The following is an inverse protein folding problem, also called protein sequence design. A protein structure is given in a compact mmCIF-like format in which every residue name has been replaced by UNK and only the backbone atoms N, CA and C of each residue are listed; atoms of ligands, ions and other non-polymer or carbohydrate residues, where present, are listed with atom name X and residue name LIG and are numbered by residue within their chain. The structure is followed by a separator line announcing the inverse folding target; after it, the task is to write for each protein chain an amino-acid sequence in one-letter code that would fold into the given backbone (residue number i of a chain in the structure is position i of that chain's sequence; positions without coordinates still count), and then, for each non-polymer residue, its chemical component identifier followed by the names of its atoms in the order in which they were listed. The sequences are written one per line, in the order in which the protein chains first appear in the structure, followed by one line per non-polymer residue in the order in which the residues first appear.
data_IF_377530376380
#
_entry.id   IF_377530376380
#
_cell.length_a   1.000
_cell.length_b   1.000
_cell.length_c   1.000
_cell.angle_alpha   90.00
_cell.angle_beta   90.00
_cell.angle_gamma   90.00
#
_symmetry.space_group_name_H-M   'P 1'
#
loop_
_entity.id
_entity.type
_entity.pdbx_description
1 polymer ?
#
# COMPACT_ATOMS: atom_id res chain seq x y z
N UNK A 1 -49.59 1.22 -36.99
CA UNK A 1 -48.29 1.50 -37.07
C UNK A 1 -47.32 0.90 -35.88
N UNK A 2 -47.66 -0.10 -35.47
CA UNK A 2 -47.22 -1.24 -34.31
C UNK A 2 -45.95 -2.19 -34.81
N UNK A 3 -46.45 -3.29 -35.60
CA UNK A 3 -45.40 -4.15 -36.59
C UNK A 3 -43.73 -4.01 -36.41
N UNK A 4 -43.48 -2.99 -37.37
CA UNK A 4 -42.28 -1.90 -37.60
C UNK A 4 -41.63 -1.84 -36.61
N UNK A 5 -42.51 -0.67 -35.42
CA UNK A 5 -42.02 -0.26 -34.25
C UNK A 5 -41.58 -1.03 -33.54
N UNK A 6 -42.36 -2.10 -32.95
CA UNK A 6 -41.54 -3.63 -32.15
C UNK A 6 -40.38 -3.93 -32.82
N UNK A 7 -40.58 -4.51 -34.35
CA UNK A 7 -39.20 -5.13 -34.91
C UNK A 7 -38.13 -4.27 -34.68
N UNK A 8 -38.24 -2.51 -35.08
CA UNK A 8 -37.27 -1.60 -34.89
C UNK A 8 -36.98 -2.16 -33.40
N UNK A 9 -37.49 -1.61 -32.73
CA UNK A 9 -37.33 -1.78 -30.76
C UNK A 9 -36.47 -3.15 -30.25
N UNK A 10 -36.78 -4.56 -31.31
CA UNK A 10 -36.18 -5.61 -31.15
C UNK A 10 -34.91 -5.69 -31.56
N UNK A 11 -34.60 -4.94 -32.54
CA UNK A 11 -33.46 -4.99 -33.21
C UNK A 11 -32.54 -4.22 -32.66
N UNK A 12 -32.69 -2.99 -32.08
CA UNK A 12 -31.50 -2.18 -31.34
C UNK A 12 -31.37 -2.53 -29.92
N UNK A 13 -32.81 -3.34 -29.78
CA UNK A 13 -32.06 -4.13 -28.33
C UNK A 13 -31.31 -4.86 -28.58
N UNK A 14 -31.22 -6.08 -29.40
CA UNK A 14 -30.32 -6.85 -29.75
C UNK A 14 -28.96 -6.63 -30.28
N UNK A 15 -29.05 -5.39 -30.65
CA UNK A 15 -27.88 -4.85 -30.90
C UNK A 15 -26.73 -4.31 -29.80
N UNK A 16 -27.40 -3.67 -28.96
CA UNK A 16 -27.12 -3.52 -27.62
C UNK A 16 -26.58 -4.74 -26.53
N UNK A 17 -27.29 -5.58 -27.08
CA UNK A 17 -27.02 -7.40 -25.99
C UNK A 17 -26.00 -7.50 -26.99
N UNK A 18 -25.74 -7.32 -28.06
CA UNK A 18 -24.33 -8.40 -29.07
C UNK A 18 -22.93 -7.10 -28.80
N UNK A 19 -23.50 -6.16 -28.54
CA UNK A 19 -22.54 -5.19 -28.06
C UNK A 19 -21.92 -5.46 -27.15
N UNK A 20 -22.72 -5.63 -25.83
CA UNK A 20 -22.60 -5.59 -24.69
C UNK A 20 -21.28 -7.10 -24.59
N UNK A 21 -21.83 -7.71 -25.26
CA UNK A 21 -21.39 -9.37 -25.35
C UNK A 21 -20.14 -9.14 -26.00
N UNK A 22 -19.77 -8.46 -27.20
CA UNK A 22 -18.55 -8.08 -27.44
C UNK A 22 -18.17 -7.75 -27.06
N UNK A 23 -17.93 -6.46 -26.05
CA UNK A 23 -17.37 -5.73 -25.08
C UNK A 23 -17.04 -6.53 -24.27
N UNK A 24 -17.72 -7.52 -23.69
CA UNK A 24 -17.38 -8.55 -22.60
C UNK A 24 -16.29 -9.69 -22.92
N UNK A 25 -16.34 -9.81 -24.03
CA UNK A 25 -15.27 -10.88 -25.22
C UNK A 25 -14.04 -10.71 -24.83
N UNK A 26 -14.32 -8.82 -25.57
CA UNK A 26 -12.93 -8.66 -25.93
C UNK A 26 -12.14 -7.88 -24.50
N UNK A 27 -12.56 -7.75 -23.70
CA UNK A 27 -12.13 -7.43 -22.31
C UNK A 27 -12.14 -8.59 -21.13
N UNK A 28 -12.27 -10.06 -21.35
CA UNK A 28 -12.44 -10.52 -20.89
C UNK A 28 -11.09 -10.99 -19.70
N UNK A 29 -10.03 -10.87 -20.33
CA UNK A 29 -8.69 -10.84 -20.02
C UNK A 29 -7.71 -9.81 -19.49
N UNK A 30 -8.82 -8.59 -19.03
CA UNK A 30 -8.16 -7.05 -18.95
C UNK A 30 -8.21 -6.96 -17.21
N UNK A 31 -7.47 -7.11 -16.50
CA UNK A 31 -7.35 -6.66 -15.39
C UNK A 31 -8.62 -5.89 -14.79
N UNK A 32 -9.71 -6.15 -13.64
CA UNK A 32 -10.35 -5.38 -13.21
C UNK A 32 -11.53 -4.37 -14.09
N UNK A 33 -11.49 -5.67 -15.14
CA UNK A 33 -13.02 -5.61 -16.41
C UNK A 33 -14.07 -6.00 -15.35
N UNK A 34 -15.53 -5.31 -15.20
CA UNK A 34 -16.53 -5.87 -15.15
C UNK A 34 -17.24 -6.28 -15.98
N UNK A 35 -18.27 -8.01 -15.74
CA UNK A 35 -19.38 -8.11 -16.79
C UNK A 35 -20.25 -6.99 -17.06
N UNK A 36 -20.53 -6.70 -18.29
CA UNK A 36 -21.60 -5.89 -18.41
C UNK A 36 -22.75 -6.60 -19.03
N UNK A 37 -24.07 -6.25 -18.39
CA UNK A 37 -25.08 -6.39 -18.69
C UNK A 37 -25.99 -5.75 -19.73
N UNK A 38 -27.04 -6.30 -20.38
CA UNK A 38 -28.53 -5.23 -20.97
C UNK A 38 -29.29 -5.70 -20.08
N UNK A 39 -30.01 -4.70 -19.64
CA UNK A 39 -32.12 -4.69 -19.07
C UNK A 39 -32.78 -4.57 -20.33
N UNK A 40 -33.17 -5.65 -20.01
CA UNK A 40 -34.20 -5.07 -21.40
C UNK A 40 -35.83 -4.87 -20.69
N UNK A 41 -36.47 -4.06 -21.00
CA UNK A 41 -38.23 -3.38 -20.40
C UNK A 41 -38.98 -3.68 -21.67
N UNK A 42 -40.33 -4.13 -21.18
CA UNK A 42 -41.37 -4.38 -22.03
C UNK A 42 -41.90 -2.41 -21.72
N UNK A 43 -42.13 -2.36 -23.34
CA UNK A 43 -42.74 -1.15 -23.39
C UNK A 43 -44.41 -1.14 -23.21
N UNK A 44 -45.03 -0.65 -22.29
CA UNK A 44 -46.43 -0.85 -21.59
C UNK A 44 -47.14 0.24 -23.20
N UNK A 45 -48.70 -0.30 -23.42
CA UNK A 45 -48.90 0.33 -24.41
C UNK A 45 -49.87 1.72 -24.32
N UNK A 46 -49.77 2.63 -24.89
CA UNK A 46 -50.17 3.81 -24.55
C UNK A 46 -52.00 4.11 -24.71
N UNK A 47 -52.65 2.40 -25.36
CA UNK A 47 -54.03 2.81 -25.45
C UNK A 47 -54.43 1.38 -24.24
N UNK A 48 -55.49 1.20 -23.33
CA UNK A 48 -55.79 0.43 -22.81
C UNK A 48 -56.76 -0.10 -23.32
N UNK A 49 -57.01 -1.32 -23.71
CA UNK A 49 -58.23 -2.24 -24.59
C UNK A 49 -57.62 -3.81 -24.72
N UNK A 50 -58.77 -4.14 -23.97
CA UNK A 50 -58.28 -6.02 -23.56
C UNK A 50 -57.97 -6.32 -24.93
N UNK A 51 -57.07 -6.32 -25.75
CA UNK A 51 -56.61 -6.95 -27.03
C UNK A 51 -54.79 -6.16 -27.15
N UNK A 52 -54.44 -5.20 -26.50
CA UNK A 52 -53.20 -4.40 -26.79
C UNK A 52 -52.15 -5.21 -26.23
N UNK A 53 -51.42 -5.74 -27.45
CA UNK A 53 -49.86 -6.48 -27.07
C UNK A 53 -48.98 -5.84 -26.69
N UNK A 54 -48.58 -4.56 -26.29
CA UNK A 54 -47.68 -4.17 -25.91
C UNK A 54 -47.11 -2.92 -26.80
N UNK A 55 -46.11 -2.18 -26.90
CA UNK A 55 -45.68 -1.27 -27.80
C UNK A 55 -44.17 -1.78 -27.81
N UNK A 56 -43.72 -2.82 -27.97
CA UNK A 56 -41.79 -3.21 -28.39
C UNK A 56 -40.89 -3.71 -26.96
N UNK A 57 -40.18 -3.40 -27.03
CA UNK A 57 -39.01 -3.28 -25.72
C UNK A 57 -38.40 -1.68 -26.15
N UNK A 58 -37.93 -1.64 -24.77
CA UNK A 58 -36.40 -0.88 -24.62
C UNK A 58 -35.78 -1.19 -24.12
N UNK A 59 -34.46 -0.59 -24.18
CA UNK A 59 -33.27 -0.77 -23.24
C UNK A 59 -33.02 0.35 -21.80
N UNK A 60 -33.62 0.44 -20.81
CA UNK A 60 -33.40 1.63 -19.76
C UNK A 60 -32.61 1.30 -19.39
N UNK A 61 -31.52 0.62 -19.08
CA UNK A 61 -30.45 0.75 -18.68
C UNK A 61 -29.04 -0.32 -18.73
N UNK A 62 -27.95 -0.16 -19.07
CA UNK A 62 -26.55 -1.09 -18.88
C UNK A 62 -26.47 -1.35 -17.67
N UNK A 63 -26.47 -2.69 -17.00
CA UNK A 63 -26.17 -3.17 -15.58
C UNK A 63 -24.95 -3.29 -15.81
N UNK A 64 -23.75 -2.78 -14.46
CA UNK A 64 -22.76 -3.82 -14.38
C UNK A 64 -22.73 -5.29 -13.19
N UNK A 65 -22.20 -6.33 -13.29
CA UNK A 65 -22.15 -6.98 -12.29
C UNK A 65 -21.05 -7.44 -11.37
N UNK A 66 -20.89 -6.41 -10.48
CA UNK A 66 -19.92 -6.55 -8.87
C UNK A 66 -20.65 -6.64 -7.81
N UNK A 67 -19.78 -7.78 -7.21
CA UNK A 67 -19.99 -7.97 -5.76
C UNK A 67 -19.17 -7.05 -4.64
N UNK A 68 -19.75 -5.96 -4.34
CA UNK A 68 -19.37 -4.93 -3.53
C UNK A 68 -18.94 -5.96 -2.31
N UNK A 69 -18.97 -6.65 -1.63
CA UNK A 69 -18.42 -6.96 -0.57
C UNK A 69 -17.24 -7.93 -0.46
N UNK A 70 -17.08 -8.65 -1.90
CA UNK A 70 -16.21 -9.20 -2.30
C UNK A 70 -15.28 -8.18 -2.60
N UNK A 71 -15.22 -7.15 -3.32
CA UNK A 71 -14.46 -5.89 -3.77
C UNK A 71 -13.85 -5.30 -2.40
N UNK A 72 -14.36 -5.27 -0.99
CA UNK A 72 -14.03 -4.68 0.31
C UNK A 72 -12.52 -6.03 0.52
N UNK A 73 -13.05 -6.93 0.58
CA UNK A 73 -12.41 -8.20 1.37
C UNK A 73 -11.23 -7.96 0.39
N UNK A 74 -11.54 -7.66 -1.49
CA UNK A 74 -10.39 -7.57 -1.81
C UNK A 74 -9.20 -6.59 -1.68
N UNK A 75 -9.66 -5.51 -1.59
CA UNK A 75 -8.73 -4.28 -0.80
C UNK A 75 -7.64 -4.43 0.22
N UNK A 76 -8.82 -5.07 1.15
CA UNK A 76 -8.60 -5.46 2.72
C UNK A 76 -6.69 -6.80 2.61
N UNK A 77 -7.33 -7.27 1.53
CA UNK A 77 -6.49 -8.53 1.53
C UNK A 77 -5.17 -7.67 0.70
N UNK A 78 -5.32 -7.25 -0.37
CA UNK A 78 -3.91 -6.15 -0.76
C UNK A 78 -3.62 -5.44 0.16
N UNK A 79 -4.00 -5.08 1.02
CA UNK A 79 -3.29 -4.04 2.23
C UNK A 79 -2.41 -4.68 2.85
N UNK A 80 -3.13 -6.35 3.63
CA UNK A 80 -1.98 -6.99 4.14
C UNK A 80 -1.36 -7.94 3.70
N UNK A 81 -1.42 -7.80 1.98
CA UNK A 81 -0.59 -8.38 1.04
C UNK A 81 0.40 -7.45 0.91
N UNK A 82 0.63 -6.13 0.54
CA UNK A 82 1.09 -4.71 0.63
C UNK A 82 1.86 -4.91 2.35
N UNK A 83 1.59 -5.06 2.97
CA UNK A 83 2.31 -5.17 4.02
C UNK A 83 3.64 -6.14 4.85
N UNK A 84 3.06 -7.14 4.22
CA UNK A 84 4.06 -8.35 4.31
C UNK A 84 5.51 -8.07 2.99
N UNK A 85 4.76 -7.58 1.94
CA UNK A 85 5.60 -7.37 1.05
C UNK A 85 6.86 -6.40 1.19
N UNK A 86 6.07 -5.11 2.03
CA UNK A 86 6.83 -4.02 2.40
C UNK A 86 8.14 -3.86 3.27
N UNK A 87 7.76 -5.50 4.45
CA UNK A 87 8.19 -5.56 5.27
C UNK A 87 9.71 -6.83 4.92
N UNK A 88 9.32 -7.40 3.99
CA UNK A 88 9.86 -8.68 3.62
C UNK A 88 11.12 -8.94 3.42
N UNK A 89 11.78 -7.43 2.30
CA UNK A 89 13.36 -7.45 1.32
C UNK A 89 13.77 -7.11 2.56
N UNK A 90 13.55 -6.20 3.81
CA UNK A 90 14.21 -5.21 4.60
C UNK A 90 14.60 -6.76 6.00
N UNK A 91 13.25 -7.03 6.19
CA UNK A 91 13.69 -8.10 7.42
C UNK A 91 15.03 -9.56 6.74
N UNK A 92 14.69 -9.60 5.25
CA UNK A 92 15.60 -11.29 4.30
C UNK A 92 17.09 -10.01 4.67
N UNK A 93 17.25 -8.85 4.74
CA UNK A 93 18.89 -8.39 4.25
C UNK A 93 19.01 -8.41 5.97
N UNK A 94 18.42 -8.29 6.84
CA UNK A 94 18.52 -8.08 8.34
C UNK A 94 18.99 -9.58 8.76
N UNK A 95 18.40 -10.76 8.41
CA UNK A 95 18.44 -11.33 8.58
C UNK A 95 20.04 -12.45 7.95
N UNK A 96 20.43 -11.95 6.79
CA UNK A 96 21.91 -12.02 5.70
C UNK A 96 22.85 -11.18 6.52
N UNK A 97 22.93 -9.92 7.22
CA UNK A 97 23.68 -9.28 8.00
C UNK A 97 24.15 -9.70 9.26
N UNK A 98 23.29 -10.17 10.37
CA UNK A 98 23.02 -10.87 11.49
C UNK A 98 23.58 -12.54 11.74
N UNK A 99 23.11 -13.25 10.33
CA UNK A 99 23.29 -14.70 10.48
C UNK A 99 24.87 -15.05 9.80
N UNK A 100 25.46 -13.85 9.15
CA UNK A 100 27.02 -13.73 9.17
C UNK A 100 27.76 -14.72 10.21
N UNK A 101 28.33 -15.79 10.71
CA UNK A 101 29.23 -16.52 11.50
C UNK A 101 30.48 -16.02 11.76
N UNK A 102 31.29 -15.46 10.44
CA UNK A 102 32.70 -15.12 10.25
C UNK A 102 32.72 -13.87 10.80
N UNK A 103 31.52 -12.93 10.15
CA UNK A 103 31.82 -10.92 10.43
C UNK A 103 30.94 -10.77 11.41
N UNK A 104 30.24 -11.96 12.37
CA UNK A 104 29.84 -11.75 13.45
C UNK A 104 30.81 -11.00 14.77
N UNK A 105 29.45 -10.41 15.47
CA UNK A 105 30.36 -9.71 16.92
C UNK A 105 30.90 -10.78 17.62
N UNK A 106 30.01 -12.09 17.81
CA UNK A 106 30.47 -12.87 18.73
C UNK A 106 32.05 -13.13 18.45
N UNK A 107 32.51 -13.47 17.10
CA UNK A 107 33.67 -13.87 16.83
C UNK A 107 34.53 -13.01 17.03
N UNK A 108 33.92 -11.87 16.84
CA UNK A 108 34.80 -10.46 16.98
C UNK A 108 35.47 -10.47 19.07
N UNK A 109 34.29 -10.97 19.54
CA UNK A 109 34.55 -10.67 21.12
C UNK A 109 35.33 -11.74 21.96
N UNK A 110 35.14 -12.99 21.37
CA UNK A 110 36.08 -13.78 21.57
C UNK A 110 37.63 -14.16 21.25
N UNK A 111 37.86 -13.77 19.66
CA UNK A 111 39.13 -13.16 19.81
C UNK A 111 39.82 -11.99 20.51
N UNK A 112 39.07 -11.00 21.14
CA UNK A 112 39.53 -9.79 21.83
C UNK A 112 40.05 -10.54 23.49
N UNK A 113 38.68 -10.96 23.47
CA UNK A 113 38.99 -11.97 25.14
C UNK A 113 40.22 -12.97 25.51
N UNK A 114 40.16 -13.65 24.21
CA UNK A 114 41.46 -15.06 23.95
C UNK A 114 42.61 -13.62 23.95
N UNK A 115 43.04 -12.58 23.30
CA UNK A 115 43.78 -12.24 22.86
C UNK A 115 44.53 -11.24 24.70
N UNK A 116 43.49 -11.03 25.26
CA UNK A 116 43.66 -10.18 26.65
C UNK A 116 43.98 -11.49 27.78
N UNK A 117 43.34 -12.35 27.40
CA UNK A 117 43.53 -13.83 28.56
C UNK A 117 45.50 -14.09 28.08
N UNK A 118 45.07 -14.49 27.33
CA UNK A 118 46.83 -14.97 26.46
C UNK A 118 48.13 -13.31 27.12
N UNK A 119 47.43 -12.25 27.07
CA UNK A 119 48.67 -10.90 27.62
C UNK A 119 48.47 -11.16 28.80
N UNK A 120 47.52 -11.30 29.60
CA UNK A 120 47.06 -11.73 31.14
C UNK A 120 48.26 -12.73 31.83
N UNK A 121 48.40 -13.75 30.78
CA UNK A 121 49.44 -14.66 31.12
C UNK A 121 51.07 -14.08 31.29
N UNK A 122 51.55 -13.43 30.21
CA UNK A 122 52.42 -12.77 30.12
C UNK A 122 52.78 -11.60 29.53
N UNK A 123 52.27 -10.50 30.57
CA UNK A 123 52.05 -9.14 30.86
C UNK A 123 53.16 -8.15 30.37
N UNK A 124 54.47 -8.86 30.29
CA UNK A 124 55.33 -8.20 29.31
C UNK A 124 55.98 -8.49 28.05
N UNK A 125 55.44 -9.42 27.70
CA UNK A 125 55.71 -9.31 25.70
C UNK A 125 54.21 -8.19 25.11
N UNK A 126 55.49 -7.69 24.42
CA UNK A 126 55.31 -6.37 23.61
C UNK A 126 54.14 -6.78 22.55
N UNK A 127 54.61 -8.23 21.89
CA UNK A 127 53.60 -8.72 21.00
C UNK A 127 52.37 -8.91 21.20
N UNK A 128 52.24 -9.62 22.56
CA UNK A 128 50.66 -9.91 22.90
C UNK A 128 49.81 -8.90 23.50
N UNK A 129 50.60 -7.62 23.88
CA UNK A 129 50.35 -6.12 24.08
C UNK A 129 49.17 -5.59 23.03
N UNK A 130 50.60 -5.79 21.88
CA UNK A 130 49.98 -5.19 20.04
C UNK A 130 48.92 -6.14 19.64
N UNK A 131 48.31 -7.55 19.82
CA UNK A 131 47.42 -8.50 19.51
C UNK A 131 46.40 -8.22 20.44
N UNK A 132 46.42 -7.61 21.77
CA UNK A 132 44.69 -7.22 22.30
C UNK A 132 44.69 -5.64 21.60
N UNK A 133 45.30 -4.56 21.25
CA UNK A 133 44.96 -3.33 20.62
C UNK A 133 44.10 -3.83 19.11
N UNK A 134 44.79 -4.73 18.45
CA UNK A 134 44.60 -5.10 17.14
C UNK A 134 43.67 -5.98 17.15
N UNK A 135 43.12 -6.74 17.96
CA UNK A 135 41.57 -7.65 18.36
C UNK A 135 40.61 -6.51 18.89
N UNK A 136 40.64 -5.68 19.41
CA UNK A 136 39.87 -4.63 20.04
C UNK A 136 39.57 -3.58 19.06
N UNK A 137 40.61 -3.06 18.12
CA UNK A 137 40.04 -2.48 16.59
C UNK A 137 39.16 -2.96 15.79
N UNK A 138 39.91 -4.20 15.72
CA UNK A 138 38.83 -4.88 14.52
C UNK A 138 37.16 -5.63 15.26
N UNK A 139 37.33 -5.53 16.30
CA UNK A 139 36.05 -5.25 17.19
C UNK A 139 35.48 -4.18 17.52
N UNK A 140 36.03 -3.30 17.36
CA UNK A 140 35.62 -1.51 17.46
C UNK A 140 35.00 -1.56 16.13
N UNK A 141 35.75 -2.05 14.60
CA UNK A 141 35.27 -1.93 13.02
C UNK A 141 34.01 -2.73 12.88
N UNK A 142 33.88 -4.07 13.34
CA UNK A 142 32.42 -4.87 13.38
C UNK A 142 31.49 -4.34 13.90
N UNK A 143 31.49 -3.60 15.26
CA UNK A 143 30.36 -2.52 15.78
C UNK A 143 30.01 -1.64 14.66
N UNK A 144 30.79 -0.77 14.48
CA UNK A 144 30.69 0.07 13.34
C UNK A 144 29.91 -0.19 12.46
N UNK A 145 30.70 -1.03 11.55
CA UNK A 145 29.99 -1.80 10.29
C UNK A 145 28.69 -2.23 10.17
N UNK A 146 28.22 -2.52 11.20
CA UNK A 146 26.86 -3.26 11.26
C UNK A 146 26.00 -1.98 11.78
N UNK A 147 26.34 -1.04 12.98
CA UNK A 147 25.82 -0.01 12.55
C UNK A 147 25.71 1.02 11.46
N UNK A 148 26.59 0.77 10.52
CA UNK A 148 26.60 1.66 9.50
C UNK A 148 25.20 0.90 8.04
N UNK A 149 25.37 -0.56 8.56
CA UNK A 149 24.88 -1.19 7.55
C UNK A 149 23.07 -1.01 7.96
N UNK A 150 22.52 -0.63 9.36
CA UNK A 150 21.72 -0.53 9.51
C UNK A 150 20.71 0.84 9.62
N UNK A 151 21.90 1.87 9.64
CA UNK A 151 21.38 2.91 9.56
C UNK A 151 21.61 2.99 7.88
N UNK A 152 21.75 2.70 6.90
CA UNK A 152 21.89 2.27 5.49
C UNK A 152 20.57 1.79 5.48
N UNK A 153 20.05 1.33 6.14
CA UNK A 153 18.75 0.03 6.23
C UNK A 153 17.28 1.12 6.37
N UNK A 154 17.65 2.00 7.45
CA UNK A 154 16.84 3.12 7.91
C UNK A 154 16.34 3.82 6.77
N UNK A 155 17.27 4.96 6.26
CA UNK A 155 17.58 5.85 5.27
C UNK A 155 16.79 4.98 3.91
N UNK A 156 17.03 4.14 3.43
CA UNK A 156 16.29 3.11 2.62
C UNK A 156 14.98 2.90 2.78
N UNK A 157 14.55 2.32 3.87
CA UNK A 157 13.16 2.66 4.34
C UNK A 157 12.93 4.26 4.40
N UNK A 158 13.34 4.99 4.89
CA UNK A 158 12.73 6.35 5.03
C UNK A 158 12.61 7.18 3.31
N UNK A 159 13.21 6.56 2.04
CA UNK A 159 13.29 6.74 1.23
C UNK A 159 11.83 6.25 0.20
N UNK A 160 11.97 4.58 0.75
CA UNK A 160 10.93 4.11 0.05
C UNK A 160 9.57 4.64 0.95
N UNK A 161 9.19 5.04 1.93
CA UNK A 161 8.41 5.37 2.31
C UNK A 161 7.99 6.81 1.76
N UNK A 162 9.22 7.79 1.18
CA UNK A 162 8.77 8.93 0.52
C UNK A 162 7.76 8.27 -1.17
N UNK A 163 8.74 7.51 -1.88
CA UNK A 163 8.34 7.64 -2.89
C UNK A 163 6.78 6.90 -2.69
N UNK A 164 6.35 5.98 -1.48
CA UNK A 164 4.97 5.40 -1.30
C UNK A 164 3.99 6.96 -1.59
N UNK A 165 4.36 7.65 -0.31
CA UNK A 165 3.72 8.91 -0.22
C UNK A 165 3.23 10.01 -1.60
N UNK A 166 4.29 9.36 -2.63
CA UNK A 166 4.20 10.13 -3.85
C UNK A 166 3.27 9.55 -4.92
N UNK A 167 2.91 7.86 -4.32
CA UNK A 167 2.26 6.92 -5.60
C UNK A 167 0.70 7.30 -4.75
N UNK A 168 1.18 7.69 -3.52
CA UNK A 168 -0.63 7.42 -2.88
C UNK A 168 -0.99 8.83 -3.13
N UNK A 169 -0.41 9.83 -3.15
CA UNK A 169 -0.81 11.11 -3.67
C UNK A 169 -1.19 11.05 -5.21
N UNK A 170 -0.78 10.56 -6.04
CA UNK A 170 -1.19 10.29 -7.45
C UNK A 170 -2.29 9.42 -7.38
N UNK A 171 -2.24 7.97 -6.64
CA UNK A 171 -3.71 7.86 -7.11
C UNK A 171 -5.32 8.53 -6.35
N UNK A 172 -4.83 9.20 -4.84
CA UNK A 172 -5.62 9.67 -4.79
C UNK A 172 -6.42 10.72 -5.67
N UNK A 173 -5.06 11.42 -6.24
CA UNK A 173 -5.96 12.47 -7.11
C UNK A 173 -6.68 11.80 -8.20
N UNK A 174 -6.44 11.26 -9.00
CA UNK A 174 -6.65 10.38 -9.77
C UNK A 174 -8.37 9.33 -9.51
N UNK A 175 -8.59 8.74 -8.22
CA UNK A 175 -9.97 8.45 -8.02
C UNK A 175 -10.62 9.85 -7.54
N UNK A 176 -10.18 11.02 -7.28
CA UNK A 176 -11.36 12.49 -7.20
C UNK A 176 -11.35 12.41 -8.64
N UNK A 177 -10.57 12.45 -9.58
CA UNK A 177 -10.62 12.96 -10.81
C UNK A 177 -11.97 11.83 -10.85
N UNK A 178 -11.98 10.69 -11.28
CA UNK A 178 -12.50 9.37 -11.38
C UNK A 178 -13.83 9.48 -10.98
N UNK A 179 -14.10 9.94 -9.72
CA UNK A 179 -15.21 10.44 -8.97
C UNK A 179 -15.99 11.80 -9.36
N UNK A 180 -15.33 12.62 -9.99
CA UNK A 180 -16.33 13.36 -10.72
C UNK A 180 -16.89 13.18 -11.75
N UNK A 181 -15.80 12.23 -13.08
CA UNK A 181 -16.35 12.18 -13.94
C UNK A 181 -17.70 11.04 -14.08
N UNK A 182 -17.64 10.15 -13.12
CA UNK A 182 -18.55 9.38 -12.55
C UNK A 182 -20.42 9.67 -12.62
N UNK A 183 -19.72 10.78 -11.32
CA UNK A 183 -20.92 11.45 -11.26
C UNK A 183 -21.39 12.24 -12.20
N UNK A 184 -20.88 13.01 -12.78
CA UNK A 184 -20.71 13.69 -13.71
C UNK A 184 -21.63 13.05 -15.00
N UNK A 185 -21.49 11.91 -15.51
CA UNK A 185 -22.01 10.83 -16.33
C UNK A 185 -22.89 10.06 -15.82
N UNK A 186 -23.37 9.68 -14.53
CA UNK A 186 -24.37 9.51 -14.14
C UNK A 186 -25.67 10.60 -14.44
N UNK A 187 -25.67 11.64 -14.25
CA UNK A 187 -25.95 13.12 -14.19
C UNK A 187 -26.65 13.08 -15.52
N UNK A 188 -25.60 12.67 -16.94
CA UNK A 188 -25.91 12.58 -18.22
C UNK A 188 -26.74 11.29 -18.64
N UNK A 189 -26.93 10.65 -17.70
CA UNK A 189 -27.43 9.04 -18.68
C UNK A 189 -26.50 8.11 -19.05
N UNK A 190 -25.66 8.22 -19.14
CA UNK A 190 -24.56 7.91 -19.93
C UNK A 190 -23.81 6.33 -19.33
N UNK A 191 -23.50 5.19 -19.68
CA UNK A 191 -23.05 4.25 -18.91
C UNK A 191 -21.77 4.72 -18.22
N UNK A 192 -21.41 5.04 -16.64
CA UNK A 192 -19.84 4.83 -16.42
C UNK A 192 -19.15 3.70 -16.16
N UNK A 193 -19.86 2.42 -16.39
CA UNK A 193 -19.41 1.00 -15.60
C UNK A 193 -17.33 0.72 -16.03
N UNK A 194 -17.40 1.77 -17.40
CA UNK A 194 -15.56 1.78 -17.42
C UNK A 194 -14.57 2.63 -16.62
N UNK A 195 -15.57 3.54 -16.18
CA UNK A 195 -14.84 4.78 -15.06
C UNK A 195 -14.97 4.26 -13.69
N UNK A 196 -16.00 3.61 -13.51
CA UNK A 196 -16.56 2.58 -12.24
C UNK A 196 -14.95 1.52 -12.33
N UNK A 197 -14.78 0.94 -12.92
CA UNK A 197 -13.95 -0.08 -12.97
C UNK A 197 -12.56 0.72 -13.14
N UNK A 198 -11.96 1.68 -13.78
CA UNK A 198 -10.87 2.12 -13.60
C UNK A 198 -10.69 2.47 -12.08
N UNK A 199 -11.43 3.36 -11.61
CA UNK A 199 -11.96 4.01 -10.15
C UNK A 199 -11.22 2.85 -8.85
N UNK A 200 -12.17 1.46 -9.36
CA UNK A 200 -11.54 0.26 -8.59
C UNK A 200 -10.42 -0.05 -8.42
N UNK A 201 -10.07 -0.21 -9.35
CA UNK A 201 -8.57 -0.95 -10.34
C UNK A 201 -7.29 0.53 -9.33
N UNK A 202 -7.65 1.67 -9.08
CA UNK A 202 -6.81 2.64 -8.74
C UNK A 202 -7.22 2.74 -7.13
N UNK A 203 -8.33 1.99 -6.57
CA UNK A 203 -8.63 1.79 -5.06
C UNK A 203 -7.49 0.88 -5.03
N UNK A 204 -7.61 -0.51 -5.63
CA UNK A 204 -6.81 -1.58 -5.43
C UNK A 204 -5.24 -1.50 -5.31
N UNK A 205 -4.93 -0.92 -6.67
CA UNK A 205 -3.52 -0.08 -6.61
C UNK A 205 -3.05 0.41 -4.89
N UNK A 206 -4.21 1.62 -4.63
CA UNK A 206 -3.60 2.23 -3.60
C UNK A 206 -3.71 1.45 -2.19
N UNK A 207 -4.79 0.28 -2.17
CA UNK A 207 -4.89 -0.49 -0.92
C UNK A 207 -3.62 -1.41 -0.96
N UNK A 208 -3.08 -1.76 -1.65
CA UNK A 208 -1.56 -2.57 -1.81
C UNK A 208 -0.80 -1.14 -1.02
N UNK A 209 -0.91 0.11 -1.09
CA UNK A 209 -0.24 0.62 -0.66
C UNK A 209 -0.13 1.19 1.36
N UNK A 210 -1.39 1.28 1.33
CA UNK A 210 -2.50 1.93 2.97
C UNK A 210 -3.16 1.18 2.70
N UNK A 211 -3.52 0.88 3.90
CA UNK A 211 -4.84 0.32 4.42
C UNK A 211 -5.73 1.46 4.25
N UNK A 212 -6.63 1.01 3.55
CA UNK A 212 -8.07 1.96 2.59
C UNK A 212 -9.52 1.17 3.47
N UNK A 213 -10.49 2.52 3.70
CA UNK A 213 -11.80 1.76 4.20
C UNK A 213 -12.38 2.86 3.10
N UNK A 214 -13.31 2.40 2.08
CA UNK A 214 -14.19 2.91 1.30
C UNK A 214 -15.57 2.84 1.38
N UNK A 215 -16.17 4.01 1.38
CA UNK A 215 -17.79 4.42 1.29
C UNK A 215 -18.17 4.53 0.29
N UNK A 216 -19.28 3.93 -0.16
CA UNK A 216 -19.73 4.37 -1.45
C UNK A 216 -21.28 5.78 -0.96
N UNK A 217 -21.12 6.64 -1.75
CA UNK A 217 -22.03 7.98 -1.56
C UNK A 217 -23.16 7.53 -2.61
N UNK A 218 -24.43 8.55 -2.22
CA UNK A 218 -25.33 8.45 -3.16
C UNK A 218 -25.44 9.04 -4.59
N UNK A 219 -24.11 10.03 -4.48
CA UNK A 219 -23.76 10.51 -6.03
C UNK A 219 -23.34 9.41 -6.75
N UNK A 220 -23.07 8.21 -6.11
CA UNK A 220 -21.77 7.17 -7.26
C UNK A 220 -20.66 7.12 -6.97
N UNK A 221 -20.14 8.43 -6.16
CA UNK A 221 -18.40 8.43 -6.18
C UNK A 221 -18.29 7.48 -4.50
N UNK A 222 -16.76 7.39 -4.56
CA UNK A 222 -16.46 6.74 -3.36
C UNK A 222 -15.42 7.40 -2.37
N UNK A 223 -15.68 7.38 -1.34
CA UNK A 223 -15.28 8.02 -0.09
C UNK A 223 -13.82 6.93 0.13
N UNK A 224 -12.92 7.83 0.42
CA UNK A 224 -11.85 6.88 0.70
C UNK A 224 -11.15 7.65 1.81
N UNK A 225 -11.09 6.72 2.86
CA UNK A 225 -10.15 6.92 4.25
C UNK A 225 -8.98 6.31 4.55
N UNK A 226 -8.08 6.74 5.70
CA UNK A 226 -7.26 5.71 6.07
C UNK A 226 -7.78 4.60 7.01
N UNK A 227 -7.67 3.41 7.36
CA UNK A 227 -8.03 2.53 8.42
C UNK A 227 -8.52 3.70 9.64
N UNK A 228 -7.65 4.22 10.02
CA UNK A 228 -7.80 5.65 10.99
C UNK A 228 -8.83 6.59 11.28
N UNK A 229 -9.56 6.78 9.76
CA UNK A 229 -10.27 7.44 9.84
C UNK A 229 -9.88 8.68 9.16
N UNK A 230 -8.73 8.89 8.68
CA UNK A 230 -8.10 10.22 7.84
C UNK A 230 -8.90 10.41 6.46
N UNK A 231 -9.32 11.47 5.92
CA UNK A 231 -9.59 11.28 4.66
C UNK A 231 -8.55 11.37 3.59
N UNK A 232 -8.50 10.40 2.38
CA UNK A 232 -7.39 10.39 1.50
C UNK A 232 -8.55 10.83 0.27
N UNK A 233 -9.93 10.85 0.11
CA UNK A 233 -10.57 11.11 -1.35
C UNK A 233 -11.65 11.45 -0.68
N UNK A 234 -12.45 12.41 -1.02
CA UNK A 234 -14.02 12.82 -0.97
C UNK A 234 -14.49 13.75 -2.16
N UNK A 235 -15.66 12.92 -2.68
CA UNK A 235 -16.13 13.17 -3.58
C UNK A 235 -14.70 13.97 -4.47
N UNK A 236 -14.92 15.02 -5.16
CA UNK A 236 -13.84 15.47 -6.35
C UNK A 236 -12.52 15.75 -5.41
N UNK A 237 -12.47 15.84 -4.34
CA UNK A 237 -11.02 16.62 -3.58
C UNK A 237 -10.50 15.33 -2.95
N UNK A 238 -8.95 15.68 -3.82
CA UNK A 238 -8.01 14.18 -2.69
C UNK A 238 -7.49 15.07 -1.99
N UNK A 239 -6.69 14.46 -0.65
CA UNK A 239 -6.25 14.63 0.19
C UNK A 239 -4.59 14.79 -0.22
N UNK A 240 -3.70 15.34 0.55
CA UNK A 240 -1.91 15.52 0.56
C UNK A 240 -0.82 14.92 1.69
N UNK A 241 -1.01 13.99 1.49
CA UNK A 241 0.23 12.90 2.48
C UNK A 241 1.20 13.55 2.83
N UNK A 242 2.08 14.26 3.48
CA UNK A 242 3.09 14.15 3.39
C UNK A 242 4.06 13.92 4.66
N UNK A 243 5.51 13.43 4.42
CA UNK A 243 6.52 13.30 5.64
C UNK A 243 7.51 14.29 5.92
N UNK A 244 7.21 14.62 7.31
CA UNK A 244 8.28 15.86 7.73
C UNK A 244 9.48 14.96 8.71
N UNK A 245 11.05 15.36 8.32
CA UNK A 245 11.95 14.89 9.00
C UNK A 245 12.23 15.64 10.01
N UNK A 246 11.99 14.79 11.08
CA UNK A 246 12.22 15.54 12.46
C UNK A 246 13.97 15.52 12.75
N UNK A 247 14.02 16.64 13.42
CA UNK A 247 16.21 16.48 14.12
C UNK A 247 16.37 15.41 14.55
N UNK A 248 16.23 14.27 14.26
CA UNK A 248 16.07 13.23 15.40
C UNK A 248 16.53 11.76 13.83
N UNK A 249 15.80 12.66 13.28
CA UNK A 249 15.78 11.33 11.91
C UNK A 249 14.81 10.62 11.38
N UNK A 250 13.70 10.77 12.59
CA UNK A 250 12.47 10.06 12.12
C UNK A 250 11.76 10.81 11.33
N UNK A 251 10.47 10.13 10.89
CA UNK A 251 9.76 10.66 10.12
C UNK A 251 8.27 10.90 10.37
N UNK A 252 7.76 12.16 10.93
CA UNK A 252 6.31 12.61 10.82
C UNK A 252 5.47 12.04 9.55
N UNK A 253 4.61 11.82 9.71
CA UNK A 253 3.15 11.33 8.40
C UNK A 253 2.21 12.71 9.19
N UNK A 254 1.78 13.33 7.93
CA UNK A 254 0.52 13.93 8.36
C UNK A 254 -0.11 13.57 6.63
N UNK A 255 -1.67 13.69 6.96
CA UNK A 255 -2.50 14.09 5.31
C UNK A 255 -2.99 15.21 5.55
N UNK A 256 -3.12 16.21 4.99
CA UNK A 256 -3.59 17.39 4.81
C UNK A 256 -4.79 17.47 3.39
N UNK A 257 -5.83 17.33 4.24
CA UNK A 257 -7.19 17.41 3.67
C UNK A 257 -8.23 18.60 4.13
N UNK A 258 -8.84 19.82 3.16
CA UNK A 258 -9.95 20.68 3.33
C UNK A 258 -8.76 21.79 4.00
N UNK A 259 -7.93 22.22 4.02
CA UNK A 259 -7.33 22.90 4.79
C UNK A 259 -7.09 22.84 6.02
N UNK A 260 -7.16 21.17 7.02
CA UNK A 260 -7.37 20.57 8.20
C UNK A 260 -6.18 19.19 7.79
N UNK A 261 -5.13 19.32 8.62
CA UNK A 261 -3.77 18.77 8.94
C UNK A 261 -3.68 17.90 10.49
N UNK A 262 -4.12 16.21 9.38
CA UNK A 262 -4.23 15.10 10.47
C UNK A 262 -3.00 14.38 10.86
N UNK A 263 -2.45 14.08 11.84
CA UNK A 263 -1.78 13.33 12.34
C UNK A 263 -1.40 12.21 11.94
N UNK A 264 -0.31 11.22 11.61
CA UNK A 264 -0.77 9.56 11.22
C UNK A 264 0.07 8.78 12.81
N UNK A 265 0.56 9.79 13.61
CA UNK A 265 2.02 9.03 14.29
C UNK A 265 1.46 7.74 15.21
N UNK A 266 0.18 7.44 15.32
CA UNK A 266 -0.57 6.20 15.98
C UNK A 266 -1.82 5.59 14.94
N UNK A 267 -1.78 5.79 13.34
CA UNK A 267 -2.77 5.03 13.00
C UNK A 267 -2.21 4.15 11.97
N UNK A 268 -2.88 2.82 11.99
CA UNK A 268 -2.31 1.85 11.14
C UNK A 268 -2.42 1.83 9.84
N UNK A 269 -0.99 2.04 9.49
CA UNK A 269 -1.33 2.62 8.30
C UNK A 269 -0.83 1.11 6.88
N UNK A 270 -1.02 0.02 7.56
CA UNK A 270 -1.22 -1.01 6.71
C UNK A 270 -0.66 -0.82 5.25
N UNK A 271 -1.08 -1.99 4.30
CA UNK A 271 -0.67 -1.87 3.26
C UNK A 271 1.57 -1.69 3.26
N UNK A 272 1.91 -1.58 2.12
CA UNK A 272 3.72 -1.30 2.07
C UNK A 272 4.13 -0.57 2.81
N UNK A 273 3.60 0.37 3.06
CA UNK A 273 3.70 2.15 4.07
C UNK A 273 3.13 0.79 6.11
N UNK A 274 2.48 -0.04 5.75
CA UNK A 274 2.30 -0.42 7.19
C UNK A 274 3.58 -1.17 7.41
N UNK A 275 4.20 -2.33 6.53
CA UNK A 275 5.14 -3.06 6.45
C UNK A 275 6.47 -2.04 6.87
N UNK A 276 6.44 -0.87 6.35
CA UNK A 276 7.61 -0.43 6.31
C UNK A 276 7.67 0.07 7.93
N UNK A 277 6.43 0.90 8.61
CA UNK A 277 6.36 0.94 9.73
C UNK A 277 6.56 -0.13 10.78
N UNK A 278 6.21 -1.27 10.78
CA UNK A 278 6.09 -2.36 11.60
C UNK A 278 7.88 -2.96 11.35
N UNK A 279 8.59 -3.11 10.25
CA UNK A 279 10.06 -3.13 10.40
C UNK A 279 10.99 -2.06 10.82
N UNK A 280 10.62 -0.49 10.84
CA UNK A 280 11.27 0.20 11.05
C UNK A 280 11.28 0.30 12.97
N UNK A 281 10.22 0.24 13.32
CA UNK A 281 9.57 0.23 14.84
C UNK A 281 10.04 -1.41 15.84
N UNK A 282 9.43 -2.21 15.40
CA UNK A 282 9.42 -4.24 15.96
C UNK A 282 11.00 -4.47 15.69
N UNK A 283 11.78 -3.91 14.67
CA UNK A 283 12.63 -5.07 14.34
C UNK A 283 14.02 -3.53 14.25
N UNK A 284 14.04 -2.98 13.69
CA UNK A 284 15.32 -2.21 13.26
C UNK A 284 15.96 -0.82 14.03
N UNK A 285 14.64 -0.61 14.89
CA UNK A 285 15.28 0.32 15.76
C UNK A 285 15.45 -0.51 17.34
N UNK A 286 14.81 -1.54 17.68
CA UNK A 286 15.39 -2.10 18.54
C UNK A 286 16.72 -2.61 18.89
N UNK A 287 16.73 -3.17 17.21
CA UNK A 287 18.58 -3.89 16.88
C UNK A 287 19.46 -2.95 16.94
N UNK A 288 19.20 -1.20 16.70
CA UNK A 288 20.06 -0.49 16.62
C UNK A 288 20.30 -0.38 18.06
N UNK A 289 19.46 0.01 18.65
CA UNK A 289 19.79 0.27 20.22
C UNK A 289 20.65 -0.85 20.67
N UNK A 290 20.37 -2.09 20.62
CA UNK A 290 21.01 -3.31 21.62
C UNK A 290 22.30 -3.44 20.84
N UNK A 291 22.39 -3.12 19.83
CA UNK A 291 24.04 -2.99 19.63
C UNK A 291 24.44 -1.86 19.82
N UNK A 292 24.02 -0.89 20.38
CA UNK A 292 25.11 0.61 20.64
C UNK A 292 24.64 0.13 22.23
N UNK A 293 23.93 -0.31 22.63
CA UNK A 293 23.74 -0.51 24.32
C UNK A 293 25.11 -1.85 24.44
N UNK A 294 25.42 -2.77 23.83
CA UNK A 294 26.36 -3.65 24.11
C UNK A 294 27.38 -3.15 23.81
N UNK A 295 27.73 -2.28 22.76
CA UNK A 295 28.68 -1.28 22.49
C UNK A 295 29.50 -0.95 23.51
N UNK A 296 28.47 -0.21 24.11
CA UNK A 296 28.61 1.11 25.22
C UNK A 296 29.08 -0.19 26.48
N UNK A 297 28.36 -0.67 26.97
CA UNK A 297 28.15 -1.52 28.09
C UNK A 297 30.00 -2.13 27.60
N UNK A 298 30.58 -2.91 26.88
CA UNK A 298 31.71 -3.36 26.39
C UNK A 298 32.85 -2.23 26.73
N UNK A 299 32.49 -1.37 26.47
CA UNK A 299 33.54 -0.27 26.50
C UNK A 299 33.68 0.13 27.95
N UNK A 300 32.72 0.13 28.37
CA UNK A 300 32.66 0.98 30.08
C UNK A 300 33.08 0.08 31.07
N UNK A 301 32.39 -1.11 30.45
CA UNK A 301 33.19 -2.46 31.45
C UNK A 301 34.88 -2.53 30.97
N UNK A 302 35.04 -2.32 30.71
CA UNK A 302 37.03 -2.68 29.76
C UNK A 302 37.50 -1.13 30.37
N UNK A 303 36.83 -0.05 30.16
CA UNK A 303 37.58 1.20 30.55
C UNK A 303 37.78 1.77 32.32
N UNK A 304 36.42 0.60 33.25
CA UNK A 304 36.24 0.39 34.65
C UNK A 304 37.33 0.16 35.42
N UNK A 305 38.12 -1.23 34.56
CA UNK A 305 38.91 -2.11 34.87
C UNK A 305 40.20 -1.75 35.09
#
# INVERSE_FOLDING_TARGET
MTLIHNALSGALAAQAALSATSQNVANVMTPGYTRQGVLLASVQPLQSGALSAGSGVKVPSLLRFSDNYKTLQMWSAASELGQRNGAQPYLTQLEQVLGEDESGINSGLDAFFGALNAASVEPTSAPLRQQVITTADALAQRFNSLNQVLSNQRASVAQQRLTTIAQVNTLASQIAKLNKEIAHTQGTGVNPSGLIDARDTKIDELASLVAVQVVQQADGSRSVSLRGGQPLVVGARAATMVAVVNADGSQTLTVEFANETFSLANTPLGGLMGGLDEFEHEALVPLMQSITEMANQLADNVNDQ
#
